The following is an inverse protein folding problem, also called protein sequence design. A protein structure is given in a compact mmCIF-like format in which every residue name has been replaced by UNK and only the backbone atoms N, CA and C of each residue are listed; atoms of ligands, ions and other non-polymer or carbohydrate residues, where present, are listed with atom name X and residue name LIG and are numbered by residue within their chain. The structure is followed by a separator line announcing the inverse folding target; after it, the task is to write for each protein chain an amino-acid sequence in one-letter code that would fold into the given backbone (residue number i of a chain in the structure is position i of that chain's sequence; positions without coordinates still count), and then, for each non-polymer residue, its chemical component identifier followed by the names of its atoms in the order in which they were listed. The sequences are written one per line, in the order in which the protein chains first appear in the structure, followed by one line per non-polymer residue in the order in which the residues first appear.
data_IF_337563818958
#
_entry.id   IF_337563818958
#
_cell.length_a   1.000
_cell.length_b   1.000
_cell.length_c   1.000
_cell.angle_alpha   90.00
_cell.angle_beta   90.00
_cell.angle_gamma   90.00
#
_symmetry.space_group_name_H-M   'P 1'
#
loop_
_entity.id
_entity.type
_entity.pdbx_description
1 polymer ?
#
# COMPACT_ATOMS: atom_id res chain seq x y z
N UNK A 1 -29.90 3.73 -67.85
CA UNK A 1 -30.27 5.01 -66.88
C UNK A 1 -28.60 4.80 -65.90
N UNK A 2 -27.95 5.92 -66.46
CA UNK A 2 -26.90 6.59 -66.10
C UNK A 2 -26.88 7.28 -65.12
N UNK A 3 -26.24 7.44 -64.37
CA UNK A 3 -25.90 8.50 -63.32
C UNK A 3 -25.62 8.11 -61.58
N UNK A 4 -24.05 7.78 -61.39
CA UNK A 4 -22.67 8.22 -61.38
C UNK A 4 -23.03 8.93 -59.75
N UNK A 5 -21.70 8.77 -59.00
CA UNK A 5 -20.77 9.31 -58.15
C UNK A 5 -21.34 10.16 -56.93
N UNK A 6 -21.19 10.07 -55.88
CA UNK A 6 -19.91 10.79 -54.87
C UNK A 6 -19.76 10.07 -53.32
N UNK A 7 -18.04 9.92 -53.41
CA UNK A 7 -17.45 9.70 -52.58
C UNK A 7 -17.80 10.62 -50.74
N UNK A 8 -17.38 10.43 -49.58
CA UNK A 8 -16.56 11.46 -48.42
C UNK A 8 -16.79 9.93 -47.28
N UNK A 9 -15.71 9.58 -47.47
CA UNK A 9 -15.43 9.51 -45.80
C UNK A 9 -16.22 9.35 -44.76
N UNK A 10 -15.95 8.40 -43.82
CA UNK A 10 -15.50 8.34 -42.36
C UNK A 10 -14.50 7.85 -42.32
N UNK A 11 -13.55 8.00 -41.66
CA UNK A 11 -12.13 7.52 -41.70
C UNK A 11 -12.21 7.71 -40.12
N UNK A 12 -13.03 7.23 -39.15
CA UNK A 12 -13.04 6.98 -37.49
C UNK A 12 -12.04 6.03 -37.59
N UNK A 13 -11.01 6.15 -37.44
CA UNK A 13 -9.51 5.67 -36.87
C UNK A 13 -9.88 5.17 -35.67
N UNK A 14 -10.36 3.99 -35.14
CA UNK A 14 -9.83 3.42 -34.36
C UNK A 14 -8.43 2.97 -34.21
N UNK A 15 -7.99 3.89 -33.65
CA UNK A 15 -6.48 4.16 -33.48
C UNK A 15 -6.39 3.19 -32.10
N UNK A 16 -6.22 2.04 -32.32
CA UNK A 16 -5.94 1.01 -31.14
C UNK A 16 -4.81 1.06 -31.08
N UNK A 17 -4.59 1.97 -29.57
CA UNK A 17 -3.32 2.15 -29.32
C UNK A 17 -3.01 0.86 -28.80
N UNK A 18 -1.92 0.41 -29.25
CA UNK A 18 -1.41 -1.07 -28.63
C UNK A 18 -0.63 -0.74 -27.45
N UNK A 19 -1.67 -1.05 -26.21
CA UNK A 19 -1.05 -1.13 -24.84
C UNK A 19 0.29 -2.30 -25.14
N UNK A 20 1.10 -0.89 -24.89
CA UNK A 20 2.76 -1.37 -25.09
C UNK A 20 3.09 -2.17 -23.70
N UNK A 21 2.44 -3.61 -23.69
CA UNK A 21 2.66 -4.29 -22.34
C UNK A 21 4.04 -3.81 -21.88
N UNK A 22 5.16 -3.88 -22.39
CA UNK A 22 5.98 -3.77 -21.53
C UNK A 22 6.26 -1.95 -20.81
N UNK A 23 5.68 -1.27 -21.28
CA UNK A 23 5.36 0.37 -20.18
C UNK A 23 4.47 -0.11 -19.69
N UNK A 24 3.46 -0.97 -18.89
CA UNK A 24 2.57 -0.84 -18.67
C UNK A 24 3.11 -1.72 -17.25
N UNK A 25 3.92 -2.83 -17.70
CA UNK A 25 4.53 -3.91 -16.90
C UNK A 25 5.57 -3.39 -16.11
N UNK A 26 6.04 -1.67 -16.77
CA UNK A 26 7.51 -1.17 -16.10
C UNK A 26 6.49 -0.35 -15.35
N UNK A 27 5.50 0.21 -15.27
CA UNK A 27 4.74 1.29 -14.44
C UNK A 27 4.39 0.16 -13.17
N UNK A 28 3.82 -1.15 -13.46
CA UNK A 28 3.25 -1.44 -12.17
C UNK A 28 4.36 -2.06 -11.43
N UNK A 29 5.37 -2.03 -11.68
CA UNK A 29 6.79 -2.73 -11.42
C UNK A 29 7.89 -1.17 -10.14
N UNK A 30 7.42 -0.44 -11.36
CA UNK A 30 7.68 1.26 -10.50
C UNK A 30 6.82 1.36 -9.36
N UNK A 31 5.59 1.27 -9.43
CA UNK A 31 4.68 0.98 -8.50
C UNK A 31 4.66 0.60 -7.38
N UNK A 32 5.21 -0.89 -7.37
CA UNK A 32 5.40 -1.90 -6.34
C UNK A 32 6.52 -1.40 -5.65
N UNK A 33 8.02 -0.96 -6.37
CA UNK A 33 9.02 -0.15 -5.78
C UNK A 33 8.83 0.48 -4.86
N UNK A 34 8.02 1.62 -5.43
CA UNK A 34 7.66 3.17 -4.48
C UNK A 34 6.92 2.64 -3.26
N UNK A 35 5.58 1.28 -3.40
CA UNK A 35 5.34 1.34 -2.33
C UNK A 35 6.61 0.66 -1.23
N UNK A 36 7.39 -0.48 -1.40
CA UNK A 36 8.43 -1.06 -0.65
C UNK A 36 9.19 0.28 -0.12
N UNK A 37 9.61 0.56 -0.95
CA UNK A 37 10.17 1.96 -0.45
C UNK A 37 9.71 2.94 0.46
N UNK A 38 8.41 3.22 0.44
CA UNK A 38 7.92 4.37 1.35
C UNK A 38 7.23 3.33 2.86
N UNK A 39 6.67 1.81 2.42
CA UNK A 39 6.74 0.73 4.00
C UNK A 39 8.52 1.20 4.56
N UNK A 40 9.52 0.89 3.72
CA UNK A 40 10.57 1.26 4.37
C UNK A 40 11.51 2.61 5.06
N UNK A 41 10.77 3.68 4.20
CA UNK A 41 10.69 5.07 4.63
C UNK A 41 10.00 5.84 5.62
N UNK A 42 8.89 4.87 5.42
CA UNK A 42 7.73 5.47 7.10
C UNK A 42 8.48 5.43 7.75
N UNK A 43 8.42 5.98 8.95
CA UNK A 43 9.18 6.07 10.19
C UNK A 43 8.70 4.66 11.28
N UNK A 44 9.53 4.37 11.51
CA UNK A 44 9.56 2.96 12.29
C UNK A 44 9.09 3.28 13.66
N UNK A 45 7.94 3.98 13.71
CA UNK A 45 7.60 3.95 15.04
C UNK A 45 6.80 2.88 14.94
N UNK A 46 6.08 2.26 16.68
CA UNK A 46 5.65 1.09 17.12
C UNK A 46 4.70 1.94 17.05
N UNK A 47 3.69 1.11 16.68
CA UNK A 47 2.12 1.25 17.07
C UNK A 47 1.34 0.33 18.06
N UNK A 48 0.67 0.92 18.67
CA UNK A 48 0.38 0.56 20.42
C UNK A 48 -1.34 1.16 20.05
N UNK A 49 -1.64 -0.14 20.26
CA UNK A 49 -3.61 -0.14 20.64
C UNK A 49 -3.82 -0.84 21.36
N UNK A 50 -4.62 -0.13 22.49
CA UNK A 50 -5.35 -0.65 23.88
C UNK A 50 -6.17 -1.65 22.93
N UNK A 51 -6.84 -3.04 23.15
CA UNK A 51 -7.58 -4.30 23.03
C UNK A 51 -8.34 -4.45 24.44
N UNK A 52 -9.29 -5.49 24.06
CA UNK A 52 -9.91 -5.99 25.58
C UNK A 52 -9.86 -7.63 25.08
N UNK A 53 -9.31 -8.44 26.08
CA UNK A 53 -9.41 -9.79 25.28
C UNK A 53 -10.91 -10.65 25.82
N UNK A 54 -11.33 -11.74 25.82
CA UNK A 54 -12.26 -12.26 25.81
C UNK A 54 -13.42 -12.03 27.24
N UNK A 55 -12.52 -11.68 28.09
CA UNK A 55 -12.80 -11.53 29.31
C UNK A 55 -13.46 -9.97 29.63
N UNK A 56 -13.02 -9.41 28.72
CA UNK A 56 -12.93 -7.91 29.02
C UNK A 56 -11.97 -7.13 29.71
N UNK A 57 -11.04 -8.11 29.80
CA UNK A 57 -9.92 -7.24 30.37
C UNK A 57 -9.08 -6.39 29.26
N UNK A 58 -8.31 -5.11 30.11
CA UNK A 58 -7.73 -4.29 28.81
C UNK A 58 -6.29 -4.55 28.81
N UNK A 59 -5.71 -4.60 27.49
CA UNK A 59 -4.52 -4.90 27.37
C UNK A 59 -3.86 -4.20 26.16
N UNK A 60 -2.67 -4.01 25.90
CA UNK A 60 -2.11 -3.13 25.04
C UNK A 60 -0.92 -3.95 24.08
N UNK A 61 -1.54 -4.14 22.93
CA UNK A 61 -0.91 -4.81 21.79
C UNK A 61 0.07 -3.76 21.20
N UNK A 62 1.45 -3.90 21.08
CA UNK A 62 2.71 -3.15 20.28
C UNK A 62 3.42 -3.84 19.42
N UNK A 63 2.91 -3.51 18.09
CA UNK A 63 3.52 -3.96 16.84
C UNK A 63 5.02 -3.10 16.35
N UNK A 64 6.06 -3.63 16.40
CA UNK A 64 7.34 -3.20 16.29
C UNK A 64 7.71 -3.49 15.03
N UNK A 65 7.16 -2.34 13.99
CA UNK A 65 7.98 -2.54 12.36
C UNK A 65 9.29 -3.18 11.83
N UNK A 66 10.23 -2.53 13.28
CA UNK A 66 11.68 -2.78 12.74
C UNK A 66 11.89 -4.50 13.11
N UNK A 67 11.44 -4.77 14.21
CA UNK A 67 11.57 -6.61 14.12
C UNK A 67 10.50 -7.21 13.60
N UNK A 68 9.67 -6.99 13.02
CA UNK A 68 8.27 -7.42 12.93
C UNK A 68 7.65 -8.25 13.62
N UNK A 69 7.38 -7.83 15.19
CA UNK A 69 7.07 -8.81 16.38
C UNK A 69 6.45 -7.88 16.65
N UNK A 70 4.96 -8.20 17.39
CA UNK A 70 4.06 -8.22 18.67
C UNK A 70 4.58 -8.34 19.92
N UNK A 71 4.33 -7.26 20.74
CA UNK A 71 4.45 -7.53 22.16
C UNK A 71 2.91 -7.46 22.62
N UNK A 72 2.67 -7.87 23.76
CA UNK A 72 1.57 -7.76 25.09
C UNK A 72 2.25 -7.28 26.25
N UNK A 73 1.39 -6.34 26.60
CA UNK A 73 1.32 -5.39 27.74
C UNK A 73 0.10 -5.56 28.90
N UNK A 74 0.11 -5.55 29.74
CA UNK A 74 -0.94 -6.18 30.69
C UNK A 74 -1.39 -4.23 31.13
N UNK A 75 -0.31 -3.26 31.26
CA UNK A 75 -0.44 -1.82 31.76
C UNK A 75 0.28 -1.10 31.20
N UNK A 76 -0.21 0.22 31.32
CA UNK A 76 0.58 1.22 30.07
C UNK A 76 2.14 1.61 30.87
N UNK A 77 2.34 1.43 31.93
CA UNK A 77 3.87 1.01 32.38
C UNK A 77 4.69 0.69 31.81
N UNK A 78 4.42 -0.96 31.80
CA UNK A 78 4.69 -1.84 30.78
C UNK A 78 5.48 -1.23 29.03
N UNK A 79 4.18 -1.04 28.66
CA UNK A 79 4.53 0.39 27.19
C UNK A 79 5.49 0.87 27.57
N UNK A 80 5.68 1.81 28.12
CA UNK A 80 6.87 2.89 28.30
C UNK A 80 7.89 2.34 28.92
N UNK A 81 8.17 0.96 29.65
CA UNK A 81 9.35 0.57 29.62
C UNK A 81 10.02 -0.30 28.63
N UNK A 82 8.67 -0.78 27.64
CA UNK A 82 9.07 -1.34 26.45
C UNK A 82 9.24 -0.20 25.51
N UNK A 83 9.38 0.60 25.49
CA UNK A 83 9.60 2.47 24.52
C UNK A 83 10.80 2.43 24.83
N UNK A 84 11.24 2.59 26.24
CA UNK A 84 12.31 3.09 26.86
C UNK A 84 13.55 2.11 26.04
N UNK A 85 13.28 1.19 26.40
CA UNK A 85 14.47 -0.16 25.99
C UNK A 85 14.76 -0.17 24.58
N UNK A 86 13.84 0.14 23.58
CA UNK A 86 13.77 -0.13 22.29
C UNK A 86 13.69 1.15 21.53
N UNK A 87 14.01 2.58 21.84
CA UNK A 87 13.60 3.42 20.98
C UNK A 87 14.64 4.47 21.76
N UNK A 88 15.53 4.24 23.00
CA UNK A 88 15.47 5.44 23.73
C UNK A 88 17.76 5.06 22.98
#
# INVERSE_FOLDING_TARGET
MALNSYSLTNQNKASASKINIAQAVKTALANKGRAVMQFLSARREPVITQRFDLQGCPYWEIYNPATQQNYYCLTETEVLIWLETHYR
#
